data_IF_132835091368
#
_entry.id   IF_132835091368
#
_cell.length_a   1.000
_cell.length_b   1.000
_cell.length_c   1.000
_cell.angle_alpha   90.00
_cell.angle_beta   90.00
_cell.angle_gamma   90.00
#
_symmetry.space_group_name_H-M   'P 1'
#
loop_
_entity.id
_entity.type
_entity.pdbx_description
1 polymer ?
#
# COMPACT_ATOMS: atom_id res chain seq x y z
N UNK A 1 16.35 9.18 3.81
CA UNK A 1 16.14 8.30 2.35
C UNK A 1 14.89 7.72 2.28
N UNK A 2 14.67 7.14 0.96
CA UNK A 2 13.77 6.60 0.74
C UNK A 2 13.63 6.08 -0.32
N UNK A 3 12.83 4.44 -0.53
CA UNK A 3 12.95 3.96 -0.92
C UNK A 3 11.48 3.03 -1.62
N UNK A 4 11.41 3.80 -3.24
CA UNK A 4 9.78 3.60 -3.47
C UNK A 4 9.61 2.58 -4.19
N UNK A 5 8.94 2.06 -4.34
CA UNK A 5 8.20 0.47 -5.00
C UNK A 5 6.91 0.42 -5.53
N UNK A 6 6.27 -0.13 -5.72
CA UNK A 6 5.27 -0.60 -6.31
C UNK A 6 4.04 0.33 -6.70
N UNK A 7 4.39 0.88 -7.87
CA UNK A 7 3.56 2.05 -8.33
C UNK A 7 2.54 1.97 -8.98
N UNK A 8 1.08 2.42 -8.63
CA UNK A 8 -0.38 2.03 -9.33
C UNK A 8 -0.84 2.30 -9.02
N UNK A 9 -1.87 3.11 -10.12
CA UNK A 9 -3.30 3.90 -10.03
C UNK A 9 -4.45 3.23 -10.24
N UNK A 10 -5.29 4.09 -9.04
CA UNK A 10 -6.52 3.71 -8.81
C UNK A 10 -7.41 4.29 -10.23
N UNK A 11 -8.54 4.03 -9.99
CA UNK A 11 -9.91 3.80 -10.79
C UNK A 11 -9.88 5.49 -11.52
N UNK A 12 -10.02 6.68 -9.82
CA UNK A 12 -9.86 7.76 -9.74
C UNK A 12 -8.42 8.98 -10.44
N UNK A 13 -7.41 7.92 -10.63
CA UNK A 13 -6.21 8.63 -11.29
C UNK A 13 -5.28 8.78 -10.07
N UNK A 14 -5.56 8.67 -8.77
CA UNK A 14 -4.24 8.86 -7.63
C UNK A 14 -3.14 7.86 -7.93
N UNK A 15 -2.19 8.24 -7.74
CA UNK A 15 -0.75 7.14 -7.70
C UNK A 15 -0.52 6.68 -5.84
N UNK A 16 -0.20 5.36 -5.97
CA UNK A 16 -0.37 4.79 -4.88
C UNK A 16 1.00 4.06 -5.10
N UNK A 17 1.83 4.31 -4.13
CA UNK A 17 3.21 3.76 -4.09
C UNK A 17 3.64 3.49 -2.43
N UNK A 18 4.97 2.87 -2.35
CA UNK A 18 5.32 2.18 -1.61
C UNK A 18 6.28 2.97 -0.75
N UNK A 19 7.14 2.74 0.42
CA UNK A 19 8.16 3.10 0.63
C UNK A 19 8.69 2.15 2.19
N UNK A 20 9.77 1.17 1.10
CA UNK A 20 9.65 -0.24 1.62
C UNK A 20 10.21 -0.53 3.10
N UNK A 21 11.13 0.52 3.30
CA UNK A 21 12.06 0.61 4.93
C UNK A 21 11.17 1.03 6.04
N UNK A 22 10.61 1.78 5.69
CA UNK A 22 9.56 2.94 6.46
C UNK A 22 8.18 2.33 6.41
N UNK A 23 7.82 1.40 6.01
CA UNK A 23 6.31 0.62 6.03
C UNK A 23 5.44 1.57 5.67
N UNK A 24 5.54 2.79 4.82
CA UNK A 24 4.77 3.52 4.55
C UNK A 24 3.81 3.35 3.17
N UNK A 25 2.68 3.95 2.85
CA UNK A 25 2.11 3.91 1.58
C UNK A 25 1.59 5.16 1.54
N UNK A 26 1.85 5.70 0.50
CA UNK A 26 1.74 7.14 -0.25
C UNK A 26 0.91 6.77 -0.89
N UNK A 27 -0.15 8.24 -1.25
CA UNK A 27 -1.06 8.70 -2.27
C UNK A 27 -0.75 9.50 -2.79
N UNK A 28 -0.02 9.57 -4.22
CA UNK A 28 -0.29 10.82 -4.75
C UNK A 28 -1.29 11.47 -5.46
N UNK A 29 -1.99 12.81 -5.71
CA UNK A 29 -3.21 13.65 -6.00
C UNK A 29 -2.67 13.47 -7.74
N UNK A 30 -3.70 13.93 -9.09
CA UNK A 30 -3.21 14.21 -10.05
C UNK A 30 -2.27 15.23 -10.28
N UNK A 31 -2.49 16.41 -9.43
CA UNK A 31 -1.93 17.72 -9.21
C UNK A 31 -0.71 17.53 -8.63
N UNK A 32 -0.10 16.54 -8.61
CA UNK A 32 1.42 15.99 -7.71
C UNK A 32 0.85 16.30 -6.03
N UNK A 33 0.01 16.49 -5.34
CA UNK A 33 0.08 16.45 -3.89
C UNK A 33 0.09 15.02 -3.38
N UNK A 34 0.92 15.04 -2.04
CA UNK A 34 1.46 13.69 -1.44
C UNK A 34 0.88 13.58 -0.15
N UNK A 35 0.27 12.24 -0.29
CA UNK A 35 0.33 12.13 1.79
C UNK A 35 0.42 10.57 1.32
N UNK A 36 0.82 10.27 3.36
CA UNK A 36 0.98 9.29 4.01
C UNK A 36 -0.43 8.73 4.33
N UNK A 37 -1.13 7.57 3.71
CA UNK A 37 -2.27 6.94 3.87
C UNK A 37 -2.08 5.95 5.07
N UNK A 38 -0.96 5.43 5.33
CA UNK A 38 -0.66 4.62 6.23
C UNK A 38 0.67 4.16 6.50
N UNK A 39 0.93 4.39 7.63
CA UNK A 39 2.43 3.91 8.73
C UNK A 39 2.10 3.18 8.88
N UNK A 40 3.12 1.72 9.13
CA UNK A 40 3.07 0.54 9.84
C UNK A 40 4.15 -0.63 9.50
N UNK A 41 4.36 -1.18 10.89
CA UNK A 41 5.48 -2.53 10.78
C UNK A 41 5.42 -3.11 9.78
N UNK A 42 5.51 -2.64 8.72
CA UNK A 42 5.75 -3.75 7.75
C UNK A 42 6.70 -3.07 6.68
N UNK A 43 7.30 -4.20 5.80
CA UNK A 43 7.80 -3.96 4.33
C UNK A 43 7.44 -4.26 2.91
N UNK A 44 6.75 -3.13 2.90
CA UNK A 44 5.29 -3.27 1.79
C UNK A 44 6.25 -2.72 0.24
N UNK A 45 5.85 -3.50 -0.74
CA UNK A 45 6.64 -3.28 -2.04
C UNK A 45 5.43 -3.62 -3.13
N UNK A 46 5.07 -4.68 -3.45
CA UNK A 46 4.56 -4.40 -4.39
C UNK A 46 2.67 -3.89 -4.12
N UNK A 47 1.86 -2.96 -5.13
CA UNK A 47 0.37 -2.64 -4.67
C UNK A 47 -0.50 -3.31 -6.08
N UNK A 48 -1.41 -3.76 -5.96
CA UNK A 48 -2.45 -3.92 -6.98
C UNK A 48 -3.69 -3.65 -6.21
N UNK A 49 -4.73 -2.26 -7.22
CA UNK A 49 -5.79 -1.72 -6.94
C UNK A 49 -6.93 -2.63 -7.14
N UNK A 50 -7.80 -3.14 -6.26
CA UNK A 50 -9.05 -4.35 -6.88
C UNK A 50 -10.20 -3.39 -7.34
N UNK A 51 -11.37 -4.08 -8.19
CA UNK A 51 -12.23 -3.02 -8.61
C UNK A 51 -13.03 -2.45 -7.84
N UNK A 52 -13.40 -2.68 -6.45
CA UNK A 52 -13.66 -2.55 -5.40
C UNK A 52 -12.99 -1.63 -4.90
N UNK A 53 -11.95 -0.61 -5.42
CA UNK A 53 -11.37 -0.31 -4.44
C UNK A 53 -10.36 -0.38 -3.50
N UNK A 54 -9.96 -1.43 -2.93
CA UNK A 54 -9.08 -1.63 -2.15
C UNK A 54 -8.24 -1.91 -2.33
N UNK A 55 -6.98 -2.01 -1.67
CA UNK A 55 -5.43 -2.56 -2.23
C UNK A 55 -5.14 -3.71 -1.57
N UNK A 56 -4.50 -4.29 -2.41
CA UNK A 56 -3.85 -5.61 -1.72
C UNK A 56 -2.29 -5.14 -2.30
N UNK A 57 -1.58 -5.57 -0.65
CA UNK A 57 -0.28 -5.16 -0.66
C UNK A 57 0.50 -6.87 -0.21
N UNK A 58 1.53 -6.38 -1.52
CA UNK A 58 2.53 -7.81 -1.41
C UNK A 58 3.94 -7.23 0.39
N UNK A 59 3.71 -7.35 1.07
CA UNK A 59 4.39 -7.30 2.19
C UNK A 59 5.52 -8.08 2.31
N UNK A 60 6.91 -8.29 2.41
CA UNK A 60 8.21 -9.00 2.83
C UNK A 60 7.99 -9.44 4.27
N UNK A 61 7.32 -8.74 5.47
CA UNK A 61 7.34 -9.03 6.55
C UNK A 61 5.65 -9.43 7.24
N UNK A 62 4.62 -9.56 6.63
CA UNK A 62 3.83 -9.72 6.57
C UNK A 62 2.55 -10.15 6.07
N UNK A 63 3.18 -10.68 4.28
CA UNK A 63 2.30 -11.63 3.60
C UNK A 63 1.63 -10.24 2.95
N UNK A 64 0.68 -11.16 2.20
CA UNK A 64 -0.22 -10.54 1.57
C UNK A 64 -1.37 -9.69 2.16
N UNK A 65 -1.57 -8.61 2.65
CA UNK A 65 -2.16 -7.49 3.05
C UNK A 65 -3.52 -6.92 2.51
N UNK A 66 -4.73 -6.69 2.82
CA UNK A 66 -5.76 -5.77 2.02
C UNK A 66 -6.06 -4.31 2.44
N UNK A 67 -5.67 -3.12 2.07
CA UNK A 67 -6.27 -1.87 3.04
C UNK A 67 -7.79 -1.55 2.06
N UNK A 68 -8.34 -1.02 3.32
CA UNK A 68 -9.71 -0.86 2.94
C UNK A 68 -9.25 1.11 2.93
N UNK A 69 -9.36 1.67 1.40
CA UNK A 69 -8.80 2.85 1.19
C UNK A 69 -9.75 3.67 2.29
N UNK A 70 -10.84 3.59 2.07
CA UNK A 70 -11.83 4.95 2.90
C UNK A 70 -11.49 4.77 4.23
N UNK A 71 -11.50 3.54 4.88
CA UNK A 71 -11.65 2.93 6.57
C UNK A 71 -9.72 3.75 6.68
N UNK A 72 -9.24 3.07 5.72
CA UNK A 72 -7.66 3.23 6.40
C UNK A 72 -7.33 1.66 7.21
N UNK A 73 -8.25 0.55 7.41
CA UNK A 73 -8.55 -0.13 7.83
C UNK A 73 -7.35 -1.54 7.54
N UNK A 74 -6.40 -2.21 7.66
CA UNK A 74 -5.09 -3.01 6.57
C UNK A 74 -6.12 -4.55 7.95
N UNK A 75 -5.94 -5.62 7.02
CA UNK A 75 -5.76 -6.68 7.21
C UNK A 75 -5.01 -7.86 6.48
N UNK A 76 -5.16 -8.64 6.75
CA UNK A 76 -4.17 -10.17 6.68
C UNK A 76 -4.81 -10.80 5.35
N UNK A 77 -4.29 -11.29 4.07
CA UNK A 77 -5.09 -12.27 3.55
C UNK A 77 -4.20 -13.26 3.28
N UNK A 78 -3.01 -13.47 2.97
CA UNK A 78 -2.24 -14.66 3.67
C UNK A 78 -0.87 -13.70 4.39
N UNK A 79 -1.08 -14.79 5.51
CA UNK A 79 -0.17 -14.74 6.60
C UNK A 79 1.25 -15.15 6.20
N UNK A 80 2.55 -14.15 6.65
CA UNK A 80 3.28 -14.46 6.49
C UNK A 80 3.72 -16.17 6.74
N UNK A 81 5.14 -16.65 6.25
CA UNK A 81 5.07 -18.14 6.25
C UNK A 81 6.27 -18.39 7.28
N UNK A 82 5.92 -18.18 8.57
CA UNK A 82 6.97 -18.00 9.95
C UNK A 82 5.80 -17.57 11.27
N UNK A 83 4.61 -17.78 10.69
CA UNK A 83 3.06 -18.06 11.72
C UNK A 83 4.14 -19.03 12.45
#
# INVERSE_FOLDING_TARGET
ECFLEGPVFDDTGHLWLTDIPYGRIFRVTPDGVWEVMVEYDGWPNGLAVHPDGRIYIADYRQGILVLDTETLVMCPVVEGRHS
#
